data_IF_921080375494
#
_entry.id   IF_921080375494
#
_cell.length_a   1.000
_cell.length_b   1.000
_cell.length_c   1.000
_cell.angle_alpha   90.00
_cell.angle_beta   90.00
_cell.angle_gamma   90.00
#
_symmetry.space_group_name_H-M   'P 1'
#
loop_
_entity.id
_entity.type
_entity.pdbx_description
1 polymer ?
#
# COMPACT_ATOMS: atom_id res chain seq x y z
N UNK A 1 5.04 -20.96 23.85
CA UNK A 1 4.12 -19.40 23.61
C UNK A 1 3.22 -19.62 22.46
N UNK A 2 2.00 -19.72 22.56
CA UNK A 2 1.21 -19.07 21.36
C UNK A 2 0.89 -18.03 21.06
N UNK A 3 1.13 -17.52 19.96
CA UNK A 3 0.72 -15.83 20.16
C UNK A 3 -0.46 -16.06 19.50
N UNK A 4 -1.44 -15.46 20.14
CA UNK A 4 -3.02 -15.58 19.79
C UNK A 4 -3.23 -13.90 18.99
N UNK A 5 -3.29 -14.52 17.69
CA UNK A 5 -3.55 -13.46 16.57
C UNK A 5 -5.21 -12.73 17.04
N UNK A 6 -5.04 -11.75 16.39
CA UNK A 6 -6.67 -11.11 16.81
C UNK A 6 -6.89 -10.74 15.04
N UNK A 7 -7.69 -11.66 14.69
CA UNK A 7 -8.37 -11.10 13.40
C UNK A 7 -8.81 -9.83 13.22
N UNK A 8 -9.70 -9.50 13.91
CA UNK A 8 -9.86 -7.81 13.79
C UNK A 8 -9.18 -6.84 13.45
N UNK A 9 -7.92 -7.18 14.79
CA UNK A 9 -6.48 -6.46 14.74
C UNK A 9 -5.98 -6.63 12.89
N UNK A 10 -5.80 -7.65 12.76
CA UNK A 10 -5.35 -7.64 11.17
C UNK A 10 -6.15 -6.54 10.21
N UNK A 11 -7.59 -7.35 10.05
CA UNK A 11 -8.32 -6.39 9.51
C UNK A 11 -8.43 -4.53 9.69
N UNK A 12 -8.17 -4.41 10.82
CA UNK A 12 -8.07 -2.66 10.90
C UNK A 12 -6.34 -2.48 10.25
N UNK A 13 -5.49 -3.23 10.24
CA UNK A 13 -4.37 -2.68 10.04
C UNK A 13 -4.36 -3.09 8.12
N UNK A 14 -4.71 -3.80 7.59
CA UNK A 14 -5.04 -3.83 6.90
C UNK A 14 -6.16 -3.12 5.99
N UNK A 15 -6.56 -2.55 6.38
CA UNK A 15 -7.51 -1.25 6.00
C UNK A 15 -6.61 0.47 6.49
N UNK A 16 -5.99 0.23 7.48
CA UNK A 16 -4.59 1.55 7.59
C UNK A 16 -3.87 1.05 6.27
N UNK A 17 -3.42 -0.19 6.15
CA UNK A 17 -2.42 0.26 4.59
C UNK A 17 -3.10 0.47 3.58
N UNK A 18 -4.57 0.13 3.42
CA UNK A 18 -4.94 0.50 2.46
C UNK A 18 -5.06 1.94 2.03
N UNK A 19 -5.81 2.86 3.34
CA UNK A 19 -5.52 4.18 3.36
C UNK A 19 -4.69 4.75 2.76
N UNK A 20 -3.30 4.46 3.59
CA UNK A 20 -1.94 4.73 3.22
C UNK A 20 -1.92 4.88 1.67
N UNK A 21 -1.54 3.98 0.90
CA UNK A 21 -1.61 3.58 -0.23
C UNK A 21 -2.69 4.58 -1.09
N UNK A 22 -3.77 4.92 -0.69
CA UNK A 22 -4.71 5.98 -1.68
C UNK A 22 -4.13 7.16 -1.04
N UNK A 23 -3.71 7.48 0.23
CA UNK A 23 -3.01 8.82 -0.38
C UNK A 23 -1.75 8.94 -0.70
N UNK A 24 -0.77 7.92 -0.50
CA UNK A 24 0.30 8.22 -2.05
C UNK A 24 -0.39 7.93 -2.84
N UNK A 25 -1.04 7.68 -3.40
CA UNK A 25 -1.78 7.49 -4.95
C UNK A 25 -2.43 9.16 -5.06
N UNK A 26 -2.95 9.60 -4.15
CA UNK A 26 -3.16 10.92 -4.60
C UNK A 26 -1.75 12.23 -4.38
N UNK A 27 -0.70 11.56 -3.50
CA UNK A 27 0.14 12.94 -3.79
C UNK A 27 0.47 12.45 -4.72
N UNK A 28 0.86 11.08 -5.16
CA UNK A 28 1.89 11.45 -6.34
C UNK A 28 1.35 11.91 -7.78
N UNK A 29 -0.14 11.76 -7.74
CA UNK A 29 -0.80 12.65 -8.94
C UNK A 29 -0.93 13.85 -8.94
N UNK A 30 -0.68 14.48 -7.64
CA UNK A 30 -0.76 16.00 -7.39
C UNK A 30 0.79 16.28 -7.29
N UNK A 31 2.05 15.88 -7.43
CA UNK A 31 3.21 15.87 -7.20
C UNK A 31 3.58 15.54 -9.21
N UNK A 32 3.20 14.94 -9.62
CA UNK A 32 3.33 14.30 -10.94
C UNK A 32 2.47 15.67 -12.09
N UNK A 33 1.40 16.31 -11.67
CA UNK A 33 0.89 17.12 -12.10
C UNK A 33 1.77 18.65 -12.03
N UNK A 34 2.21 19.25 -11.12
CA UNK A 34 2.91 20.04 -11.12
C UNK A 34 4.30 19.87 -11.50
N UNK A 35 4.87 18.90 -11.38
CA UNK A 35 6.08 18.79 -11.81
C UNK A 35 6.16 19.12 -13.24
N UNK A 36 4.85 18.16 -14.22
CA UNK A 36 4.97 18.42 -15.55
C UNK A 36 4.54 19.45 -15.94
N UNK A 37 3.92 20.67 -15.01
CA UNK A 37 4.16 22.14 -15.50
C UNK A 37 5.30 22.75 -15.04
N UNK A 38 6.31 22.44 -14.23
CA UNK A 38 7.76 23.11 -14.08
C UNK A 38 8.31 22.53 -15.22
N UNK A 39 7.79 21.24 -16.02
CA UNK A 39 9.17 20.94 -16.90
C UNK A 39 8.44 21.64 -18.25
N UNK A 40 7.41 21.88 -18.18
CA UNK A 40 7.16 22.53 -19.64
C UNK A 40 7.20 24.10 -19.86
N UNK A 41 7.67 24.69 -18.75
CA UNK A 41 7.79 25.95 -18.07
C UNK A 41 8.95 26.28 -18.60
N UNK A 42 9.89 25.21 -18.14
CA UNK A 42 11.40 25.28 -18.75
C UNK A 42 11.96 24.66 -19.78
N UNK A 43 10.78 23.94 -20.68
CA UNK A 43 11.50 23.67 -21.62
C UNK A 43 12.33 24.22 -22.55
N UNK A 44 13.73 23.64 -22.91
CA UNK A 44 14.80 24.45 -23.33
C UNK A 44 16.23 24.91 -22.17
N UNK A 45 15.69 24.78 -21.33
CA UNK A 45 16.84 24.84 -19.92
C UNK A 45 17.41 23.52 -20.20
N UNK A 46 19.01 23.76 -19.46
CA UNK A 46 19.85 22.92 -18.90
C UNK A 46 19.05 22.02 -17.77
N UNK A 47 18.26 22.88 -16.89
CA UNK A 47 16.86 22.32 -15.80
C UNK A 47 16.00 21.43 -16.52
N UNK A 48 15.95 21.40 -17.16
CA UNK A 48 14.63 20.48 -17.86
C UNK A 48 14.48 19.10 -17.58
N UNK A 49 15.92 18.54 -18.33
CA UNK A 49 16.69 17.12 -18.39
C UNK A 49 16.45 16.88 -17.03
N UNK A 50 17.03 17.41 -15.63
CA UNK A 50 17.26 17.21 -14.70
C UNK A 50 15.85 16.74 -13.92
N UNK A 51 14.89 18.25 -14.22
CA UNK A 51 13.53 17.69 -13.63
C UNK A 51 13.04 16.35 -14.44
N UNK A 52 12.87 16.30 -15.86
CA UNK A 52 12.14 14.87 -16.25
C UNK A 52 12.62 13.47 -15.14
N UNK A 53 14.36 13.75 -14.70
CA UNK A 53 14.78 12.26 -14.56
C UNK A 53 14.28 12.75 -13.06
N UNK A 54 14.19 13.64 -12.22
CA UNK A 54 13.58 14.13 -11.03
C UNK A 54 12.00 13.39 -10.72
N UNK A 55 10.96 13.82 -12.34
CA UNK A 55 10.19 13.56 -12.20
C UNK A 55 9.65 11.89 -12.19
N UNK A 56 10.83 11.15 -13.17
CA UNK A 56 10.78 9.99 -12.90
C UNK A 56 11.34 9.07 -11.98
N UNK A 57 12.02 9.81 -11.44
CA UNK A 57 12.57 9.10 -9.97
C UNK A 57 11.76 8.73 -9.11
N UNK A 58 10.69 9.71 -8.74
CA UNK A 58 9.63 10.06 -8.05
C UNK A 58 8.18 9.40 -8.13
N UNK A 59 7.83 9.03 -9.44
CA UNK A 59 7.11 8.32 -9.80
C UNK A 59 7.29 6.87 -9.81
N UNK A 60 8.51 6.65 -9.96
CA UNK A 60 8.90 5.26 -9.39
C UNK A 60 9.01 4.42 -8.02
N UNK A 61 9.70 5.86 -7.12
CA UNK A 61 9.83 5.33 -5.85
C UNK A 61 8.24 5.07 -5.27
N UNK A 62 7.69 5.97 -5.54
CA UNK A 62 5.82 6.46 -5.35
C UNK A 62 5.37 5.00 -5.84
N UNK A 63 5.45 4.56 -7.00
CA UNK A 63 4.93 3.28 -7.82
C UNK A 63 5.47 2.38 -6.84
N UNK A 64 6.73 1.96 -6.34
CA UNK A 64 7.27 0.87 -5.32
C UNK A 64 6.46 1.09 -3.89
N UNK A 65 6.75 2.17 -3.50
CA UNK A 65 5.92 2.07 -2.30
C UNK A 65 4.40 1.93 -2.47
N UNK A 66 3.64 2.41 -3.34
CA UNK A 66 2.11 2.12 -3.47
C UNK A 66 1.86 0.20 -3.57
N UNK A 67 2.49 -0.06 -4.43
CA UNK A 67 2.74 -1.79 -4.80
C UNK A 67 3.18 -2.42 -3.32
N UNK A 68 4.01 -1.84 -2.46
CA UNK A 68 4.44 -2.53 -1.32
C UNK A 68 3.37 -2.65 -0.42
N UNK A 69 2.42 -1.40 -0.16
CA UNK A 69 1.44 -1.14 0.49
C UNK A 69 0.23 -1.73 0.38
N UNK A 70 -0.18 -2.49 -1.11
CA UNK A 70 -1.16 -2.99 -1.91
C UNK A 70 -1.33 -4.17 -1.14
N UNK A 71 0.19 -4.84 -1.50
CA UNK A 71 1.08 -6.31 -1.58
C UNK A 71 0.16 -6.65 0.77
N UNK A 72 1.33 -5.71 1.52
CA UNK A 72 0.57 -5.69 2.47
C UNK A 72 -0.25 -5.91 3.13
N UNK A 73 -1.12 -4.80 2.78
CA UNK A 73 -2.76 -4.68 3.13
C UNK A 73 -2.80 -6.40 2.83
N UNK A 74 -2.85 -6.94 1.73
CA UNK A 74 -3.31 -8.09 1.12
C UNK A 74 -2.70 -9.01 1.92
N UNK A 75 -1.90 -8.99 1.96
CA UNK A 75 -1.18 -10.42 3.17
C UNK A 75 -1.82 -10.14 4.51
N UNK A 76 -1.85 -9.28 5.44
CA UNK A 76 -3.02 -8.96 6.55
C UNK A 76 -4.02 -9.38 6.62
N UNK A 77 -5.54 -8.95 5.23
CA UNK A 77 -6.45 -9.26 5.24
C UNK A 77 -6.26 -11.16 4.65
N UNK A 78 -5.51 -11.54 4.29
CA UNK A 78 -5.65 -12.94 4.12
C UNK A 78 -5.11 -14.02 5.52
N UNK A 79 -4.40 -13.08 6.37
CA UNK A 79 -4.00 -13.74 7.57
C UNK A 79 -5.36 -13.92 8.59
N UNK A 80 -6.30 -12.76 8.11
CA UNK A 80 -7.06 -12.79 8.96
C UNK A 80 -8.41 -13.70 9.03
N UNK A 81 -8.47 -13.35 7.71
CA UNK A 81 -9.18 -14.95 6.78
C UNK A 81 -8.49 -16.13 7.64
N UNK A 82 -7.56 -16.57 7.49
CA UNK A 82 -6.95 -17.94 7.75
C UNK A 82 -6.93 -17.88 9.18
N UNK A 83 -6.65 -17.35 10.05
CA UNK A 83 -7.30 -17.33 11.15
C UNK A 83 -8.64 -18.00 11.54
N UNK A 84 -9.57 -16.98 11.04
CA UNK A 84 -10.70 -17.33 11.37
C UNK A 84 -11.40 -18.37 10.67
N UNK A 85 -10.76 -19.18 9.81
CA UNK A 85 -11.16 -20.76 9.04
C UNK A 85 -10.85 -21.28 9.75
N UNK A 86 -9.39 -21.19 10.82
CA UNK A 86 -8.66 -22.21 11.88
C UNK A 86 -9.65 -22.37 12.91
N UNK A 87 -10.05 -21.10 13.31
CA UNK A 87 -10.84 -20.94 14.50
C UNK A 87 -12.37 -21.73 14.46
N UNK A 88 -12.71 -21.69 13.50
CA UNK A 88 -14.15 -21.89 13.32
C UNK A 88 -13.75 -23.30 12.75
N UNK A 89 -12.82 -24.51 12.49
CA UNK A 89 -12.50 -25.46 12.44
C UNK A 89 -12.39 -26.39 13.41
N UNK A 90 -11.20 -25.58 14.36
CA UNK A 90 -11.54 -26.09 15.55
C UNK A 90 -12.69 -25.94 16.38
N UNK A 91 -13.46 -25.11 16.38
CA UNK A 91 -14.33 -25.17 17.16
C UNK A 91 -15.22 -26.18 16.75
N UNK A 92 -15.92 -26.68 15.51
CA UNK A 92 -16.60 -27.70 15.09
C UNK A 92 -15.76 -28.61 15.05
N UNK A 93 -14.48 -28.79 15.39
CA UNK A 93 -13.87 -30.69 16.00
C UNK A 93 -14.25 -30.48 17.44
N UNK A 94 -14.33 -29.51 18.14
CA UNK A 94 -14.71 -29.75 19.56
C UNK A 94 -16.39 -29.71 19.81
N UNK A 95 -17.06 -29.12 19.21
CA UNK A 95 -18.74 -29.63 19.24
C UNK A 95 -18.78 -30.89 18.73
N UNK A 96 -18.09 -31.64 17.72
CA UNK A 96 -18.43 -32.84 18.15
C UNK A 96 -18.13 -34.23 19.05
N UNK A 97 -17.29 -33.75 20.15
CA UNK A 97 -16.76 -34.67 21.25
C UNK A 97 -17.66 -33.91 22.20
#
# INVERSE_FOLDING_TARGET
MAIRVDPAALLRASGAADRLADGVRKDASDIEAETDVAVRALSGFRTGDVLDRLRSGWTDALGRHRDYLDRLSGALADAARGYRRSDAETAAELDRF
#
